data_IF_035118764915
#
_entry.id   IF_035118764915
#
_cell.length_a   1.000
_cell.length_b   1.000
_cell.length_c   1.000
_cell.angle_alpha   90.00
_cell.angle_beta   90.00
_cell.angle_gamma   90.00
#
_symmetry.space_group_name_H-M   'P 1'
#
loop_
_entity.id
_entity.type
_entity.pdbx_description
1 polymer ?
#
# COMPACT_ATOMS: atom_id res chain seq x y z
N UNK A 1 11.30 -33.92 5.17
CA UNK A 1 11.59 -32.37 6.10
C UNK A 1 12.44 -31.48 5.46
N UNK A 2 13.44 -32.00 4.60
CA UNK A 2 14.39 -31.26 3.71
C UNK A 2 13.67 -30.33 2.85
N UNK A 3 13.16 -31.14 2.07
CA UNK A 3 12.07 -29.91 0.94
C UNK A 3 11.38 -28.89 1.41
N UNK A 4 10.72 -29.28 2.57
CA UNK A 4 9.88 -28.30 3.30
C UNK A 4 10.69 -27.00 3.76
N UNK A 5 11.93 -27.28 4.30
CA UNK A 5 13.02 -26.15 4.52
C UNK A 5 13.55 -25.34 3.51
N UNK A 6 13.62 -26.16 2.54
CA UNK A 6 14.45 -25.63 0.80
C UNK A 6 13.14 -24.64 0.62
N UNK A 7 11.70 -25.19 0.29
CA UNK A 7 10.87 -24.25 0.32
C UNK A 7 10.20 -23.21 0.90
N UNK A 8 10.91 -22.86 2.17
CA UNK A 8 10.18 -22.03 3.12
C UNK A 8 11.73 -21.10 3.00
N UNK A 9 13.09 -21.52 2.62
CA UNK A 9 14.35 -20.29 2.23
C UNK A 9 13.96 -19.97 1.30
N UNK A 10 13.47 -20.36 0.36
CA UNK A 10 12.69 -19.98 -1.56
C UNK A 10 11.94 -18.81 -1.21
N UNK A 11 10.88 -19.17 -0.35
CA UNK A 11 9.94 -17.87 -0.07
C UNK A 11 10.39 -16.95 0.63
N UNK A 12 11.02 -17.01 1.45
CA UNK A 12 11.75 -15.78 2.53
C UNK A 12 12.72 -14.71 1.32
N UNK A 13 13.53 -15.74 0.62
CA UNK A 13 14.88 -14.55 -0.43
C UNK A 13 13.38 -14.26 -1.20
N UNK A 14 12.14 -14.79 -1.86
CA UNK A 14 11.67 -13.62 -2.59
C UNK A 14 10.77 -13.11 -2.15
N UNK A 15 10.34 -13.27 -0.86
CA UNK A 15 9.44 -12.19 0.05
C UNK A 15 10.61 -10.83 0.30
N UNK A 16 12.01 -11.17 0.98
CA UNK A 16 12.86 -10.02 0.82
C UNK A 16 13.11 -8.69 0.00
N UNK A 17 13.29 -9.73 -1.40
CA UNK A 17 13.50 -9.36 -2.82
C UNK A 17 12.18 -8.25 -3.04
N UNK A 18 10.97 -8.97 -2.37
CA UNK A 18 9.88 -8.42 -2.98
C UNK A 18 9.86 -6.90 -1.71
N UNK A 19 9.86 -6.74 -0.78
CA UNK A 19 9.87 -6.08 0.23
C UNK A 19 10.67 -4.91 -0.58
N UNK A 20 12.41 -5.22 -0.98
CA UNK A 20 13.86 -4.77 -1.29
C UNK A 20 12.85 -3.64 -2.30
N UNK A 21 11.99 -4.13 -3.65
CA UNK A 21 11.18 -3.29 -4.52
C UNK A 21 10.55 -2.72 -4.07
N UNK A 22 9.41 -3.11 -2.95
CA UNK A 22 8.77 -2.31 -2.41
C UNK A 22 9.28 -0.53 -1.68
N UNK A 23 10.94 -0.49 -1.26
CA UNK A 23 11.32 0.01 -0.44
C UNK A 23 11.68 1.19 -1.34
N UNK A 24 12.18 1.01 -2.76
CA UNK A 24 12.34 1.97 -3.75
C UNK A 24 11.52 2.75 -4.47
N UNK A 25 9.91 2.30 -4.16
CA UNK A 25 9.22 2.86 -4.35
C UNK A 25 8.97 4.05 -4.34
N UNK A 26 9.07 4.48 -3.27
CA UNK A 26 8.82 5.89 -2.47
C UNK A 26 9.80 7.04 -3.04
N UNK A 27 11.56 6.17 -3.36
CA UNK A 27 12.31 6.91 -3.96
C UNK A 27 11.86 7.45 -5.15
N UNK A 28 11.21 6.36 -6.33
CA UNK A 28 10.97 6.21 -7.56
C UNK A 28 9.96 7.46 -7.79
N UNK A 29 8.88 7.41 -6.95
CA UNK A 29 8.08 8.80 -6.51
C UNK A 29 8.31 10.33 -6.71
N UNK A 30 9.82 10.19 -5.84
CA UNK A 30 10.38 11.43 -5.25
C UNK A 30 11.15 11.76 -6.83
N UNK A 31 11.79 10.88 -7.23
CA UNK A 31 12.41 10.83 -8.58
C UNK A 31 11.68 11.06 -9.27
N UNK A 32 10.88 11.08 -9.80
CA UNK A 32 9.46 11.02 -10.95
C UNK A 32 9.36 12.12 -11.38
N UNK A 33 9.66 12.56 -12.55
CA UNK A 33 8.89 13.95 -13.57
C UNK A 33 7.77 14.41 -13.02
N UNK A 34 6.67 13.09 -12.94
CA UNK A 34 5.51 13.39 -12.67
C UNK A 34 5.05 13.78 -11.40
N UNK A 35 4.01 14.84 -11.04
CA UNK A 35 3.39 14.69 -9.92
C UNK A 35 3.15 13.48 -9.35
N UNK A 36 3.31 13.68 -7.49
CA UNK A 36 2.80 12.44 -6.96
C UNK A 36 1.80 11.53 -7.17
N UNK A 37 0.74 11.81 -7.06
CA UNK A 37 -0.29 11.41 -7.51
C UNK A 37 -0.73 10.75 -9.05
N UNK A 38 -0.24 11.72 -10.01
CA UNK A 38 -0.09 11.21 -11.44
C UNK A 38 0.65 10.04 -11.18
N UNK A 39 1.93 9.87 -10.78
CA UNK A 39 2.69 8.78 -10.50
C UNK A 39 1.84 8.03 -9.96
N UNK A 40 0.94 7.50 -9.09
CA UNK A 40 0.09 7.06 -8.40
C UNK A 40 -0.74 6.22 -9.42
N UNK A 41 -1.48 7.12 -9.91
CA UNK A 41 -2.82 6.78 -11.13
C UNK A 41 -1.68 5.93 -12.30
N UNK A 42 -0.78 6.29 -12.88
CA UNK A 42 0.04 5.64 -14.08
C UNK A 42 0.50 4.48 -13.63
N UNK A 43 0.73 4.30 -12.42
CA UNK A 43 1.49 2.78 -12.03
C UNK A 43 0.51 1.82 -12.06
N UNK A 44 -0.76 2.22 -11.34
CA UNK A 44 -2.03 1.37 -11.39
C UNK A 44 -2.17 1.15 -12.61
N UNK A 45 -2.23 1.43 -13.75
CA UNK A 45 -3.19 1.86 -14.87
C UNK A 45 -2.18 0.84 -15.74
N UNK A 46 -0.80 1.04 -15.62
CA UNK A 46 0.07 0.43 -16.65
C UNK A 46 0.24 -1.61 -16.07
N UNK A 47 -0.26 -1.36 -14.83
CA UNK A 47 -0.06 -2.54 -14.05
C UNK A 47 -1.43 -3.25 -14.51
N UNK A 48 -2.44 -2.79 -15.01
CA UNK A 48 -3.39 -3.61 -15.40
C UNK A 48 -3.57 -4.43 -16.54
N UNK A 49 -2.81 -3.96 -17.93
CA UNK A 49 -2.52 -4.84 -19.05
C UNK A 49 -1.57 -6.03 -18.65
N UNK A 50 -0.23 -6.15 -17.88
CA UNK A 50 0.56 -6.83 -17.17
C UNK A 50 0.03 -8.50 -16.71
N UNK A 51 -1.54 -7.34 -15.53
CA UNK A 51 -1.93 -8.73 -14.83
C UNK A 51 -3.51 -9.37 -15.84
N UNK A 52 -3.99 -8.74 -16.72
CA UNK A 52 -5.01 -9.16 -17.44
C UNK A 52 -4.72 -10.82 -17.76
N UNK A 53 -3.73 -11.10 -18.01
CA UNK A 53 -3.68 -12.49 -19.27
C UNK A 53 -3.94 -13.68 -17.74
N UNK A 54 -2.93 -13.11 -16.48
CA UNK A 54 -3.02 -14.09 -15.29
C UNK A 54 -4.20 -14.16 -14.79
N UNK A 55 -5.42 -13.03 -15.25
CA UNK A 55 -7.05 -13.47 -14.28
C UNK A 55 -7.95 -13.57 -15.28
N UNK A 56 -8.13 -13.23 -16.58
CA UNK A 56 -9.04 -13.40 -17.16
C UNK A 56 -9.89 -14.60 -17.07
N UNK A 57 -9.75 -15.88 -16.81
CA UNK A 57 -10.13 -16.82 -16.54
C UNK A 57 -11.01 -16.75 -14.55
N UNK A 58 -10.10 -16.12 -14.02
CA UNK A 58 -10.95 -16.04 -13.09
C UNK A 58 -12.01 -14.96 -12.54
N UNK A 59 -11.76 -13.84 -13.95
CA UNK A 59 -12.88 -13.03 -13.54
C UNK A 59 -14.44 -13.02 -13.44
N UNK A 60 -14.50 -14.42 -14.58
CA UNK A 60 -15.75 -14.79 -15.08
C UNK A 60 -16.08 -15.72 -13.79
N UNK A 61 -15.66 -16.12 -13.09
CA UNK A 61 -15.65 -16.91 -11.62
C UNK A 61 -16.27 -16.32 -10.78
N UNK A 62 -16.31 -14.60 -10.63
CA UNK A 62 -16.32 -13.82 -9.72
C UNK A 62 -17.90 -13.51 -9.45
N UNK A 63 -18.85 -13.68 -8.09
CA UNK A 63 -20.07 -13.25 -8.07
C UNK A 63 -20.17 -11.43 -8.06
N UNK A 64 -21.27 -10.73 -8.09
CA UNK A 64 -21.33 -9.55 -7.92
C UNK A 64 -20.80 -8.93 -6.88
N UNK A 65 -21.07 -9.41 -5.71
CA UNK A 65 -21.13 -9.11 -4.31
C UNK A 65 -18.75 -9.43 -4.05
N UNK A 66 -18.68 -10.04 -4.84
CA UNK A 66 -16.91 -10.29 -4.78
C UNK A 66 -16.50 -9.07 -5.51
N UNK A 67 -16.83 -8.83 -7.23
CA UNK A 67 -16.76 -7.45 -7.77
C UNK A 67 -16.32 -6.68 -6.46
N UNK A 68 -18.11 -6.01 -6.27
CA UNK A 68 -18.12 -4.54 -5.04
C UNK A 68 -16.70 -4.54 -4.18
N UNK A 69 -16.94 -5.84 -3.40
CA UNK A 69 -16.10 -5.24 -2.36
C UNK A 69 -14.71 -5.48 -2.63
N UNK A 70 -14.04 -6.03 -3.79
CA UNK A 70 -12.55 -5.83 -4.41
C UNK A 70 -12.67 -4.12 -4.87
N UNK A 71 -14.13 -3.92 -5.40
CA UNK A 71 -13.77 -2.48 -6.05
C UNK A 71 -13.88 -1.59 -4.65
N UNK A 72 -14.70 -1.98 -3.48
CA UNK A 72 -14.75 -1.03 -2.13
C UNK A 72 -13.06 -1.52 -1.83
N UNK A 73 -12.11 -2.16 -2.01
CA UNK A 73 -10.71 -2.62 -1.34
C UNK A 73 -9.62 -1.72 -2.54
N UNK A 74 -10.54 -1.37 -3.65
CA UNK A 74 -9.68 -0.27 -5.09
C UNK A 74 -9.90 0.98 -3.74
N UNK A 75 -10.65 1.69 -3.67
CA UNK A 75 -11.39 2.90 -3.13
C UNK A 75 -10.26 3.13 -1.52
N UNK A 76 -10.35 2.00 -1.04
CA UNK A 76 -9.34 1.86 0.00
C UNK A 76 -7.89 2.25 -0.36
N UNK A 77 -7.71 0.83 -1.01
CA UNK A 77 -6.18 1.49 -2.09
C UNK A 77 -5.62 2.91 -2.34
N UNK A 78 -6.94 3.79 -2.71
CA UNK A 78 -6.49 4.74 -3.66
C UNK A 78 -6.51 5.55 -2.65
N UNK A 79 -7.70 5.86 -1.40
CA UNK A 79 -6.87 6.92 -0.21
C UNK A 79 -5.56 6.74 0.82
N UNK A 80 -5.46 5.55 0.51
CA UNK A 80 -3.65 4.96 0.88
C UNK A 80 -2.71 5.76 0.35
N UNK A 81 -3.05 4.94 -1.06
CA UNK A 81 -2.01 6.47 -2.41
C UNK A 81 -1.92 7.90 -1.87
N UNK A 82 -3.29 8.07 -2.25
CA UNK A 82 -3.36 9.39 -1.97
C UNK A 82 -2.75 10.32 -0.87
N UNK A 83 -3.05 9.75 0.28
CA UNK A 83 -2.62 10.24 1.67
C UNK A 83 -1.23 10.08 1.40
N UNK A 84 -0.40 9.38 1.50
CA UNK A 84 0.58 8.99 0.86
C UNK A 84 1.82 9.60 0.23
N UNK A 85 1.29 9.85 -0.75
CA UNK A 85 1.64 10.54 -1.88
C UNK A 85 1.56 12.28 -1.43
N UNK A 86 0.90 12.82 -1.06
CA UNK A 86 0.36 14.03 -0.75
C UNK A 86 1.67 14.62 0.54
N UNK A 87 1.48 13.54 1.04
CA UNK A 87 1.96 13.53 3.06
C UNK A 87 3.63 14.04 2.44
N UNK A 88 4.25 13.85 1.46
CA UNK A 88 5.77 14.00 1.07
C UNK A 88 6.02 15.25 0.73
N UNK A 89 4.96 16.09 0.41
CA UNK A 89 4.90 17.44 0.51
C UNK A 89 4.83 18.19 2.20
N UNK A 90 4.47 17.15 2.70
CA UNK A 90 4.68 18.30 3.88
C UNK A 90 5.71 17.43 5.05
N UNK A 91 6.05 16.27 5.35
CA UNK A 91 6.87 15.32 5.20
C UNK A 91 8.14 14.74 5.18
N UNK A 92 9.39 14.61 5.62
CA UNK A 92 10.56 13.84 4.25
C UNK A 92 10.01 12.63 4.47
N UNK A 93 10.03 11.72 2.81
CA UNK A 93 9.73 10.63 2.81
C UNK A 93 10.22 9.49 3.61
N UNK A 94 11.40 9.52 3.89
CA UNK A 94 11.67 8.40 5.51
C UNK A 94 10.64 8.53 6.55
N UNK A 95 9.95 9.60 7.30
CA UNK A 95 8.37 10.17 7.66
C UNK A 95 7.81 9.19 7.58
N UNK A 96 7.23 9.30 6.27
CA UNK A 96 6.00 8.98 5.54
C UNK A 96 6.25 7.39 5.41
N UNK A 97 7.34 7.03 4.89
CA UNK A 97 7.47 5.69 5.09
C UNK A 97 7.45 4.81 6.74
N UNK A 98 7.67 5.47 7.21
CA UNK A 98 7.91 5.16 8.68
C UNK A 98 6.81 4.93 9.14
N UNK A 99 5.84 5.96 9.29
CA UNK A 99 4.23 6.40 9.16
C UNK A 99 2.94 5.15 8.84
N UNK A 100 3.57 5.60 7.27
CA UNK A 100 2.84 4.21 7.07
C UNK A 100 3.26 3.34 7.05
N UNK A 101 4.15 2.73 7.47
CA UNK A 101 4.11 1.36 8.11
C UNK A 101 3.84 0.72 9.26
N UNK A 102 3.40 1.61 9.80
CA UNK A 102 2.64 1.36 11.20
C UNK A 102 0.95 0.44 10.98
N UNK A 103 0.91 -0.09 9.85
CA UNK A 103 -0.08 -0.88 9.41
C UNK A 103 -0.57 -2.20 10.40
N UNK A 104 0.49 -2.80 11.05
CA UNK A 104 0.23 -3.69 12.09
C UNK A 104 -0.19 -3.15 13.55
N UNK A 105 -0.29 -1.96 13.65
CA UNK A 105 -0.81 -0.96 14.89
C UNK A 105 -2.31 -0.95 14.08
N UNK A 106 -2.53 -1.11 13.24
CA UNK A 106 -3.89 -0.72 12.55
C UNK A 106 -4.60 -2.12 12.45
N UNK A 107 -3.95 -2.89 11.92
CA UNK A 107 -4.59 -4.08 11.29
C UNK A 107 -5.25 -4.92 12.34
N UNK A 108 -4.11 -4.77 13.51
CA UNK A 108 -4.61 -5.63 14.86
C UNK A 108 -5.49 -5.10 15.61
N UNK A 109 -5.70 -4.13 16.10
CA UNK A 109 -7.72 -4.13 16.68
C UNK A 109 -8.33 -4.85 15.53
N UNK A 110 -8.29 -4.64 14.12
CA UNK A 110 -9.62 -4.48 13.04
C UNK A 110 -9.70 -5.91 13.29
N UNK A 111 -8.33 -7.14 13.10
CA UNK A 111 -8.66 -8.51 13.25
C UNK A 111 -9.31 -8.48 14.45
N UNK A 112 -8.58 -8.19 15.55
CA UNK A 112 -9.22 -8.55 17.22
C UNK A 112 -11.00 -8.78 16.54
N UNK A 113 -11.19 -7.54 16.47
CA UNK A 113 -12.80 -6.97 16.37
C UNK A 113 -13.62 -7.90 15.09
N UNK A 114 -12.95 -8.16 14.20
CA UNK A 114 -13.56 -8.98 13.17
C UNK A 114 -13.55 -9.94 12.87
N UNK A 115 -12.39 -10.88 13.77
CA UNK A 115 -12.11 -11.92 13.26
C UNK A 115 -11.75 -13.14 14.76
N UNK A 116 -11.92 -11.96 15.75
CA UNK A 116 -11.73 -12.58 17.13
C UNK A 116 -10.30 -13.29 17.45
N UNK A 117 -9.56 -13.31 16.70
CA UNK A 117 -8.03 -13.84 16.31
C UNK A 117 -7.68 -13.14 17.85
N UNK A 118 -7.01 -14.50 18.40
CA UNK A 118 -5.94 -14.13 20.18
C UNK A 118 -4.48 -13.48 19.74
N UNK A 119 -4.23 -12.57 20.28
CA UNK A 119 -3.33 -11.52 19.90
C UNK A 119 -2.27 -12.55 21.16
N UNK A 120 -1.15 -12.67 20.49
CA UNK A 120 0.03 -12.97 21.39
C UNK A 120 0.68 -12.38 22.43
N UNK A 121 1.09 -12.60 23.21
CA UNK A 121 1.95 -11.73 24.07
C UNK A 121 3.39 -11.33 23.90
N UNK A 122 3.54 -12.15 22.81
CA UNK A 122 4.98 -11.75 22.30
C UNK A 122 4.65 -10.94 21.25
N UNK A 123 4.06 -10.96 20.27
CA UNK A 123 3.52 -9.88 19.07
C UNK A 123 3.33 -9.25 19.95
N UNK A 124 2.32 -8.36 20.95
CA UNK A 124 2.19 -7.06 21.94
C UNK A 124 3.70 -6.73 22.35
N UNK A 125 4.60 -7.46 22.69
CA UNK A 125 6.00 -6.98 23.20
C UNK A 125 6.77 -6.32 21.92
N UNK A 126 6.77 -7.20 20.60
CA UNK A 126 7.31 -7.25 19.45
C UNK A 126 6.80 -5.56 18.92
N UNK A 127 5.22 -5.32 19.11
CA UNK A 127 4.34 -3.95 18.59
C UNK A 127 5.33 -2.76 19.57
N UNK A 128 5.20 -2.78 20.88
CA UNK A 128 5.57 -2.25 21.86
C UNK A 128 7.53 -1.71 21.52
N UNK A 129 8.24 -2.45 21.58
CA UNK A 129 9.52 -2.38 20.56
C UNK A 129 9.37 -1.83 19.59
N UNK A 130 8.94 -1.79 18.87
CA UNK A 130 8.66 -1.54 17.45
C UNK A 130 8.38 -0.04 17.86
N UNK A 131 7.08 0.57 18.66
CA UNK A 131 7.22 1.73 19.09
C UNK A 131 8.29 2.73 19.45
N UNK A 132 9.44 2.12 19.83
CA UNK A 132 9.96 2.49 20.82
C UNK A 132 10.98 2.76 19.74
N UNK A 133 11.09 2.19 18.92
CA UNK A 133 12.70 1.97 17.80
C UNK A 133 11.90 3.40 16.92
N UNK A 134 10.48 3.30 16.65
CA UNK A 134 9.96 4.71 15.97
C UNK A 134 10.11 5.81 16.69
N UNK A 135 9.84 5.53 17.57
CA UNK A 135 10.22 7.04 18.50
C UNK A 135 11.75 7.37 18.65
N UNK A 136 12.89 6.78 18.69
CA UNK A 136 14.22 7.28 19.01
C UNK A 136 14.13 7.37 17.56
N UNK A 137 13.52 6.94 16.07
CA UNK A 137 14.38 7.15 15.31
C UNK A 137 13.51 8.43 14.29
N UNK A 138 12.31 9.23 14.78
CA UNK A 138 11.59 10.36 14.83
C UNK A 138 12.45 11.54 15.71
N UNK A 139 12.56 11.22 16.80
CA UNK A 139 13.12 11.68 17.70
C UNK A 139 14.25 12.71 17.87
N UNK A 140 15.37 12.31 16.73
CA UNK A 140 16.49 12.87 16.29
C UNK A 140 16.45 13.76 15.20
N UNK A 141 14.78 13.89 14.55
CA UNK A 141 14.61 14.69 13.31
C UNK A 141 13.29 15.69 13.62
N UNK A 142 12.84 15.71 14.67
CA UNK A 142 11.94 16.35 15.44
C UNK A 142 12.25 17.76 15.40
N UNK A 143 11.90 19.12 14.33
CA UNK A 143 11.82 20.22 13.89
C UNK A 143 10.29 20.02 13.68
N UNK A 144 9.63 19.99 14.72
CA UNK A 144 8.05 19.91 15.06
C UNK A 144 7.55 20.92 13.89
N UNK A 145 7.83 21.18 12.84
CA UNK A 145 6.81 22.96 12.12
C UNK A 145 5.21 22.12 12.35
N UNK A 146 4.40 23.01 12.19
CA UNK A 146 2.96 22.41 11.49
C UNK A 146 2.27 21.94 10.59
N UNK A 147 3.72 21.92 9.74
CA UNK A 147 3.38 21.27 7.81
C UNK A 147 3.90 19.52 8.36
N UNK A 148 4.69 19.39 9.26
CA UNK A 148 5.54 18.57 9.59
C UNK A 148 4.20 17.29 9.66
N UNK A 149 3.62 17.85 11.02
CA UNK A 149 2.56 17.29 11.43
C UNK A 149 1.67 16.93 10.98
N UNK A 150 0.84 17.51 10.28
CA UNK A 150 0.08 17.53 9.16
C UNK A 150 0.52 16.45 8.15
N UNK A 151 1.59 16.18 7.53
CA UNK A 151 1.98 15.21 6.66
C UNK A 151 2.65 14.14 7.45
N UNK A 152 2.93 14.02 8.69
CA UNK A 152 2.97 12.84 9.68
C UNK A 152 1.37 12.28 9.88
N UNK A 153 0.42 13.17 10.26
CA UNK A 153 -0.60 12.61 9.96
C UNK A 153 -1.27 11.98 9.00
N UNK A 154 -1.31 12.59 7.61
CA UNK A 154 -1.62 12.14 6.72
C UNK A 154 -0.92 10.87 6.21
N UNK A 155 0.59 10.51 6.53
CA UNK A 155 1.26 9.42 6.38
C UNK A 155 0.62 8.39 7.82
N UNK A 156 0.41 8.67 8.56
CA UNK A 156 0.15 7.51 9.70
C UNK A 156 -1.65 7.33 9.22
N UNK A 157 -2.49 8.20 8.44
CA UNK A 157 -3.55 7.59 7.85
C UNK A 157 -3.45 6.44 6.83
N UNK A 158 -2.29 6.60 6.08
CA UNK A 158 -2.50 5.85 4.98
C UNK A 158 -2.00 4.40 5.22
N UNK A 159 -2.07 3.72 6.77
CA UNK A 159 -2.01 2.32 7.36
C UNK A 159 -3.50 2.06 7.57
N UNK A 160 -4.12 3.02 8.13
CA UNK A 160 -5.22 2.73 8.06
C UNK A 160 -6.29 2.00 7.02
N UNK A 161 -5.99 2.79 5.73
CA UNK A 161 -6.52 2.38 4.76
C UNK A 161 -5.92 1.41 3.97
N UNK A 162 -4.50 1.15 4.26
CA UNK A 162 -3.89 -0.01 3.58
C UNK A 162 -4.17 -1.06 4.49
N UNK A 163 -4.60 -0.75 5.79
CA UNK A 163 -5.12 -2.42 6.85
C UNK A 163 -6.42 -2.75 5.91
N UNK A 164 -7.35 -1.33 5.68
CA UNK A 164 -8.52 -2.13 5.36
C UNK A 164 -8.68 -2.65 4.03
N UNK A 165 -7.63 -2.54 2.94
CA UNK A 165 -7.39 -2.77 1.89
C UNK A 165 -6.78 -4.80 2.02
N UNK A 166 -5.30 -4.50 2.59
CA UNK A 166 -5.29 -5.81 3.48
C UNK A 166 -6.35 -6.73 3.99
N UNK A 167 -6.82 -6.21 4.95
CA UNK A 167 -8.40 -6.96 5.14
C UNK A 167 -9.19 -7.81 4.48
N UNK A 168 -9.28 -7.28 3.31
CA UNK A 168 -10.09 -7.77 2.48
C UNK A 168 -9.42 -8.50 1.56
N UNK A 169 -8.05 -8.23 1.47
CA UNK A 169 -7.55 -9.58 0.76
C UNK A 169 -7.24 -11.11 1.49
N UNK A 170 -6.95 -10.36 2.92
CA UNK A 170 -7.17 -11.52 3.69
C UNK A 170 -8.15 -12.59 3.97
N UNK A 171 -9.44 -11.84 3.92
CA UNK A 171 -10.61 -12.36 3.42
C UNK A 171 -11.15 -13.22 2.44
N UNK A 172 -10.67 -12.70 1.28
CA UNK A 172 -10.88 -13.49 0.13
C UNK A 172 -9.63 -14.59 -0.48
N UNK A 173 -8.47 -14.38 0.25
CA UNK A 173 -7.44 -15.28 -0.27
C UNK A 173 -7.43 -16.60 -0.65
N UNK A 174 -8.74 -17.12 0.27
CA UNK A 174 -9.09 -18.93 0.07
C UNK A 174 -10.16 -18.98 -1.09
N UNK A 175 -10.83 -18.30 -1.77
CA UNK A 175 -12.15 -18.10 -2.89
C UNK A 175 -11.01 -17.46 -4.14
N UNK A 176 -10.54 -16.55 -4.02
CA UNK A 176 -9.97 -16.06 -5.27
C UNK A 176 -8.26 -15.50 -4.87
N UNK A 177 -7.49 -15.39 -6.13
CA UNK A 177 -6.50 -15.26 -6.22
C UNK A 177 -5.84 -14.17 -5.65
N UNK A 178 -4.69 -13.91 -5.41
CA UNK A 178 -4.23 -12.44 -4.87
C UNK A 178 -4.20 -11.49 -6.15
N UNK A 179 -3.25 -12.06 -7.77
CA UNK A 179 -3.58 -11.21 -8.40
C UNK A 179 -4.83 -10.91 -9.12
N UNK A 180 -5.89 -11.55 -9.30
CA UNK A 180 -7.31 -10.94 -9.44
C UNK A 180 -7.41 -10.50 -8.50
N UNK A 181 -7.41 -10.37 -6.99
CA UNK A 181 -7.72 -8.99 -5.94
C UNK A 181 -7.08 -7.76 -6.63
N UNK A 182 -5.89 -7.95 -6.43
CA UNK A 182 -5.27 -6.45 -7.16
C UNK A 182 -5.66 -6.01 -8.58
N UNK A 183 -5.58 -6.68 -9.38
CA UNK A 183 -6.04 -6.49 -10.67
C UNK A 183 -7.71 -5.87 -10.56
N UNK A 184 -8.85 -6.18 -9.88
CA UNK A 184 -10.11 -6.12 -9.51
C UNK A 184 -10.28 -4.71 -8.77
N UNK A 185 -9.18 -4.59 -7.31
CA UNK A 185 -9.03 -3.23 -6.97
C UNK A 185 -8.29 -2.55 -7.89
N UNK A 186 -7.73 -2.32 -8.72
CA UNK A 186 -7.12 -1.86 -9.49
C UNK A 186 -8.01 -1.03 -10.24
N UNK A 187 -9.49 -1.16 -11.01
CA UNK A 187 -10.36 -0.65 -11.27
C UNK A 187 -11.32 0.37 -10.61
N UNK A 188 -11.08 0.00 -9.09
CA UNK A 188 -12.06 0.54 -8.16
C UNK A 188 -11.00 1.84 -7.79
N UNK A 189 -9.25 1.96 -8.12
CA UNK A 189 -8.38 2.43 -7.46
C UNK A 189 -8.32 3.62 -8.50
N UNK A 190 -8.57 3.12 -9.47
CA UNK A 190 -8.18 3.76 -11.04
C UNK A 190 -9.35 5.45 -10.89
N UNK A 191 -10.32 5.42 -10.51
CA UNK A 191 -11.42 6.13 -10.84
C UNK A 191 -11.04 7.49 -9.59
N UNK A 192 -10.85 6.94 -8.57
CA UNK A 192 -10.42 7.53 -7.23
C UNK A 192 -9.30 8.45 -7.30
N UNK A 193 -8.18 8.11 -8.02
CA UNK A 193 -6.97 8.68 -8.32
C UNK A 193 -7.10 9.48 -9.22
N UNK A 194 -8.17 9.49 -10.17
CA UNK A 194 -8.31 10.24 -11.62
C UNK A 194 -8.36 11.56 -11.03
N UNK A 195 -9.53 11.27 -10.34
CA UNK A 195 -10.53 12.69 -9.57
C UNK A 195 -9.23 13.54 -8.66
N UNK A 196 -8.52 12.87 -8.14
CA UNK A 196 -7.63 13.02 -6.64
C UNK A 196 -6.77 14.18 -7.96
N UNK A 197 -6.04 13.38 -9.36
CA UNK A 197 -4.99 14.06 -9.79
C UNK A 197 -5.39 15.40 -10.27
N UNK A 198 -6.84 15.28 -10.60
CA UNK A 198 -7.45 16.38 -11.71
C UNK A 198 -7.63 17.79 -10.39
N UNK A 199 -8.19 17.61 -9.23
CA UNK A 199 -8.35 17.96 -8.45
C UNK A 199 -6.61 18.76 -7.90
N UNK A 200 -5.83 17.92 -7.53
CA UNK A 200 -4.84 18.59 -6.73
C UNK A 200 -3.34 18.84 -7.48
N UNK A 201 -3.21 18.21 -8.72
CA UNK A 201 -2.11 18.12 -9.06
C UNK A 201 -2.44 18.74 -10.90
N UNK A 202 -3.64 18.62 -11.58
CA UNK A 202 -3.63 18.28 -13.09
C UNK A 202 -3.20 17.22 -13.38
N UNK A 203 -3.61 16.89 -14.94
CA UNK A 203 -3.35 15.62 -15.82
C UNK A 203 -2.01 15.84 -16.70
N UNK A 204 -1.05 15.33 -16.03
CA UNK A 204 0.12 15.40 -16.97
C UNK A 204 -0.21 13.88 -17.31
N UNK A 205 0.44 13.87 -18.94
CA UNK A 205 0.24 12.53 -19.65
C UNK A 205 1.98 12.26 -20.16
N UNK A 206 3.04 11.68 -19.79
CA UNK A 206 3.89 11.18 -20.08
C UNK A 206 4.21 11.50 -21.02
N UNK A 207 4.77 12.47 -21.72
CA UNK A 207 5.06 12.93 -23.30
C UNK A 207 6.39 12.00 -23.79
N UNK A 208 7.39 11.28 -22.92
CA UNK A 208 8.57 10.41 -23.05
C UNK A 208 8.57 9.17 -22.57
N UNK A 209 8.62 8.17 -22.96
CA UNK A 209 8.77 7.08 -22.13
C UNK A 209 10.24 7.56 -21.21
N UNK A 210 11.16 8.20 -21.20
CA UNK A 210 12.38 8.58 -20.32
C UNK A 210 12.07 9.30 -19.24
N UNK A 211 10.70 9.68 -19.18
CA UNK A 211 10.06 10.58 -17.85
C UNK A 211 9.59 9.51 -17.06
N UNK A 212 9.12 8.31 -17.70
CA UNK A 212 8.33 7.39 -16.97
C UNK A 212 9.00 6.62 -16.16
N UNK A 213 10.29 6.21 -16.82
CA UNK A 213 11.52 5.53 -16.20
C UNK A 213 12.60 5.80 -14.70
N UNK A 214 12.41 7.39 -14.96
CA UNK A 214 12.93 8.50 -13.21
C UNK A 214 12.12 8.40 -12.55
#
# INVERSE_FOLDING_TARGET
MHNLRQNQTKFIALMLLAISFLAFGGIFVKLSELPPINTGFYRILFAVPFLFPFVYKDLKKLSKKEVSLLLLSGVFLAFDLILWHISFSYTTVANANLLANLVPFTIIPVSYFLFKEKINLYFFIGLVVTLVGIVILVSGKLNPTPDNFIGDLMAFSTSIFYALFMITIYKMRDKIKTTTVIFVSAFGSSPVLAIAMGINEGIYIPMSFGRFLL
#
